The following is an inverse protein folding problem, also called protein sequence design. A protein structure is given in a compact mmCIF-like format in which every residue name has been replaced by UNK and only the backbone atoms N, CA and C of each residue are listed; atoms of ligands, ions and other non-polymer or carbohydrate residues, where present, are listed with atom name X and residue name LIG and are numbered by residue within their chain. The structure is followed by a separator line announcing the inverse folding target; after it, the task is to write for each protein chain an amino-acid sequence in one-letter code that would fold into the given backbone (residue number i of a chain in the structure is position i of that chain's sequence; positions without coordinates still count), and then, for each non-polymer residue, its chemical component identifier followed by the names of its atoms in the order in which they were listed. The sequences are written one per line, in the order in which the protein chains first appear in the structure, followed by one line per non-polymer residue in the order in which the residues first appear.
data_IF_270132274686
#
_entry.id   IF_270132274686
#
_cell.length_a   1.000
_cell.length_b   1.000
_cell.length_c   1.000
_cell.angle_alpha   90.00
_cell.angle_beta   90.00
_cell.angle_gamma   90.00
#
_symmetry.space_group_name_H-M   'P 1'
#
loop_
_entity.id
_entity.type
_entity.pdbx_description
1 polymer ?
#
# COMPACT_ATOMS: atom_id res chain seq x y z
N UNK A 1 -7.19 15.59 45.04
CA UNK A 1 -6.20 15.82 44.10
C UNK A 1 -6.68 15.22 43.37
N UNK A 2 -7.60 15.69 41.94
CA UNK A 2 -7.60 14.96 40.77
C UNK A 2 -6.40 14.78 39.51
N UNK A 3 -5.79 14.29 39.55
CA UNK A 3 -5.05 13.74 38.81
C UNK A 3 -5.59 13.90 37.10
N UNK A 4 -5.86 14.26 36.11
CA UNK A 4 -6.24 13.87 35.22
C UNK A 4 -5.09 13.03 34.16
N UNK A 5 -5.65 11.73 34.46
CA UNK A 5 -4.25 10.90 33.92
C UNK A 5 -4.40 11.09 32.04
N UNK A 6 -3.40 11.19 31.46
CA UNK A 6 -3.63 11.34 29.81
C UNK A 6 -4.14 10.04 28.83
N UNK A 7 -5.26 10.44 28.90
CA UNK A 7 -5.95 9.16 27.49
C UNK A 7 -5.37 9.02 26.77
N UNK A 8 -4.43 7.38 26.81
CA UNK A 8 -3.61 7.21 25.76
C UNK A 8 -3.89 7.73 23.93
N UNK A 9 -3.24 8.20 23.36
CA UNK A 9 -3.58 8.64 22.01
C UNK A 9 -3.84 7.50 21.46
N UNK A 10 -5.50 8.15 20.41
CA UNK A 10 -5.64 7.40 19.30
C UNK A 10 -4.85 7.43 18.35
N UNK A 11 -4.19 6.19 17.89
CA UNK A 11 -3.18 5.89 16.89
C UNK A 11 -4.06 6.26 15.44
N UNK A 12 -4.56 7.63 14.81
CA UNK A 12 -4.79 8.16 13.45
C UNK A 12 -3.58 7.72 12.40
N UNK A 13 -3.53 6.34 11.73
CA UNK A 13 -2.87 6.50 10.71
C UNK A 13 -3.01 7.27 9.44
N UNK A 14 -2.55 8.30 9.44
CA UNK A 14 -2.77 8.81 8.17
C UNK A 14 -2.21 8.68 7.10
N UNK A 15 -3.17 7.77 6.33
CA UNK A 15 -3.04 7.19 5.25
C UNK A 15 -3.05 8.65 3.57
N UNK A 16 -2.32 8.35 3.12
CA UNK A 16 -2.13 8.95 2.01
C UNK A 16 -2.72 8.04 1.28
N UNK A 17 -4.32 8.65 0.65
CA UNK A 17 -4.70 8.17 -0.65
C UNK A 17 -4.10 8.58 -2.08
N UNK A 18 -3.54 8.07 -2.77
CA UNK A 18 -3.34 8.15 -4.04
C UNK A 18 -3.47 6.94 -5.07
N UNK A 19 -4.38 6.86 -6.14
CA UNK A 19 -5.30 6.34 -7.33
C UNK A 19 -4.65 4.94 -7.69
N UNK A 20 -5.95 3.48 -7.88
CA UNK A 20 -5.82 2.61 -8.17
C UNK A 20 -5.57 3.10 -9.97
N UNK A 21 -4.83 2.87 -10.16
CA UNK A 21 -4.63 2.62 -11.79
C UNK A 21 -3.13 2.00 -12.30
N UNK A 22 -2.22 1.79 -11.53
CA UNK A 22 -0.71 1.14 -11.95
C UNK A 22 -0.36 -0.56 -11.79
N UNK A 23 -1.49 -1.18 -11.09
CA UNK A 23 -0.81 -2.32 -11.09
C UNK A 23 -0.89 -3.42 -12.28
N UNK A 24 -2.04 -3.24 -13.41
CA UNK A 24 -1.75 -3.92 -14.34
C UNK A 24 -1.20 -4.47 -14.90
N UNK A 25 0.12 -3.22 -15.08
CA UNK A 25 1.36 -3.10 -16.19
C UNK A 25 2.49 -3.74 -15.53
N UNK A 26 2.42 -3.84 -14.17
CA UNK A 26 3.29 -4.23 -13.90
C UNK A 26 4.33 -5.91 -14.05
N UNK A 27 2.72 -6.59 -14.31
CA UNK A 27 3.40 -8.22 -14.35
C UNK A 27 4.23 -8.80 -15.89
N UNK A 28 3.52 -7.65 -16.99
CA UNK A 28 4.03 -8.03 -18.51
C UNK A 28 5.59 -7.49 -18.65
N UNK A 29 5.84 -6.68 -17.54
CA UNK A 29 7.91 -6.32 -16.97
C UNK A 29 8.43 -6.95 -16.38
N UNK A 30 7.69 -7.92 -15.10
CA UNK A 30 8.78 -8.58 -15.21
C UNK A 30 8.72 -10.06 -15.13
N UNK A 31 7.85 -10.22 -16.16
CA UNK A 31 7.93 -11.52 -16.88
C UNK A 31 9.31 -11.71 -17.98
N UNK A 32 9.32 -10.76 -18.74
CA UNK A 32 10.41 -10.61 -19.59
C UNK A 32 11.51 -10.13 -19.09
N UNK A 33 11.75 -10.36 -17.69
CA UNK A 33 13.28 -10.35 -16.68
C UNK A 33 13.95 -11.48 -16.36
N UNK A 34 13.10 -12.56 -16.56
CA UNK A 34 13.54 -13.81 -15.99
C UNK A 34 13.56 -15.05 -17.10
N UNK A 35 13.40 -14.65 -18.53
CA UNK A 35 14.15 -15.34 -19.52
C UNK A 35 15.00 -15.37 -20.12
N UNK A 36 15.66 -13.80 -20.10
CA UNK A 36 16.77 -14.03 -20.56
C UNK A 36 18.06 -13.32 -19.47
N UNK A 37 18.97 -13.79 -18.92
CA UNK A 37 20.14 -13.45 -18.34
C UNK A 37 20.82 -13.80 -19.24
N UNK A 38 20.75 -12.46 -19.85
CA UNK A 38 21.72 -11.40 -20.75
C UNK A 38 21.45 -10.03 -20.68
N UNK A 39 22.63 -8.92 -20.31
CA UNK A 39 22.07 -7.85 -20.24
C UNK A 39 22.71 -7.18 -21.40
N UNK A 40 21.42 -7.37 -22.61
CA UNK A 40 21.70 -6.25 -23.74
C UNK A 40 19.91 -5.80 -24.12
N UNK A 41 19.76 -4.71 -23.91
CA UNK A 41 18.33 -4.56 -24.41
C UNK A 41 18.12 -4.43 -25.87
N UNK A 42 16.74 -4.57 -25.77
CA UNK A 42 16.33 -5.22 -27.39
C UNK A 42 16.52 -3.70 -28.33
N UNK A 43 17.45 -4.03 -29.30
CA UNK A 43 17.46 -3.23 -30.14
C UNK A 43 16.88 -3.38 -31.05
N UNK A 44 16.00 -2.61 -31.99
CA UNK A 44 15.45 -3.10 -33.21
C UNK A 44 16.35 -1.96 -34.41
N UNK A 45 17.44 -1.91 -35.10
CA UNK A 45 18.28 -2.08 -36.43
C UNK A 45 17.35 -1.64 -37.52
N UNK A 46 17.09 -0.50 -38.36
CA UNK A 46 16.09 -0.13 -39.36
C UNK A 46 17.49 0.17 -40.12
N UNK A 47 17.91 -0.47 -41.07
CA UNK A 47 18.25 -0.64 -42.50
C UNK A 47 17.86 0.59 -43.03
N UNK A 48 18.57 2.16 -43.15
CA UNK A 48 18.23 2.71 -44.38
C UNK A 48 19.16 2.92 -44.87
N UNK A 49 19.06 3.08 -46.34
CA UNK A 49 20.10 3.40 -46.91
C UNK A 49 20.83 4.37 -47.25
N UNK A 50 22.38 4.70 -46.97
CA UNK A 50 23.47 5.39 -47.41
C UNK A 50 23.00 6.67 -47.09
N UNK A 51 23.04 7.21 -45.60
CA UNK A 51 23.65 8.58 -45.19
C UNK A 51 23.12 8.81 -43.83
N UNK A 52 24.22 8.67 -42.69
CA UNK A 52 24.22 9.27 -41.28
C UNK A 52 23.49 7.79 -40.33
N UNK A 53 24.81 6.85 -39.58
CA UNK A 53 23.98 5.88 -38.98
C UNK A 53 23.53 7.02 -37.59
N UNK A 54 21.56 6.67 -37.68
CA UNK A 54 21.22 7.52 -36.64
C UNK A 54 20.46 5.93 -36.03
N UNK A 55 20.42 6.25 -34.70
CA UNK A 55 20.09 5.20 -33.59
C UNK A 55 18.77 5.97 -33.41
N UNK A 56 17.68 4.95 -33.92
CA UNK A 56 16.07 5.29 -33.01
C UNK A 56 15.85 4.87 -31.70
N UNK A 57 16.56 5.36 -30.57
CA UNK A 57 15.77 5.66 -29.59
C UNK A 57 14.57 5.76 -29.16
N UNK A 58 14.05 4.78 -28.19
CA UNK A 58 12.32 4.85 -27.81
C UNK A 58 12.00 5.09 -26.48
N UNK A 59 12.58 6.73 -26.45
CA UNK A 59 12.45 6.92 -25.05
C UNK A 59 11.00 6.94 -24.52
N UNK A 60 10.95 6.86 -23.57
CA UNK A 60 9.77 7.03 -22.62
C UNK A 60 9.85 8.00 -21.87
N UNK A 61 9.52 9.37 -22.60
CA UNK A 61 9.40 10.49 -21.53
C UNK A 61 8.19 10.82 -20.54
N UNK A 62 8.51 10.99 -19.43
CA UNK A 62 7.46 11.36 -18.69
C UNK A 62 7.66 12.77 -18.22
N UNK A 63 7.06 13.94 -19.24
CA UNK A 63 6.98 15.11 -19.05
C UNK A 63 6.75 15.43 -17.93
N UNK A 64 7.19 16.05 -16.93
CA UNK A 64 6.23 16.63 -15.91
C UNK A 64 5.13 17.65 -16.08
N UNK A 65 3.92 17.13 -16.47
CA UNK A 65 2.45 17.80 -16.22
C UNK A 65 1.80 18.45 -15.37
N UNK A 66 1.69 19.27 -14.88
CA UNK A 66 1.27 19.54 -14.00
C UNK A 66 -0.50 18.52 -14.33
N UNK A 67 -1.00 18.31 -12.88
CA UNK A 67 -2.05 17.31 -13.14
C UNK A 67 -3.09 17.87 -13.82
N UNK A 68 -3.70 17.50 -15.83
CA UNK A 68 -4.55 17.34 -16.43
C UNK A 68 -4.76 15.85 -16.44
N UNK A 69 -6.04 15.56 -16.71
CA UNK A 69 -6.53 13.34 -16.52
C UNK A 69 -6.62 13.35 -18.23
N UNK A 70 -5.92 14.26 -18.83
CA UNK A 70 -5.44 13.35 -20.39
C UNK A 70 -4.20 13.64 -21.19
N UNK A 71 -3.15 13.14 -20.34
CA UNK A 71 -1.65 13.05 -21.53
C UNK A 71 -1.28 11.16 -21.12
N UNK A 72 -1.83 11.26 -22.25
CA UNK A 72 -0.86 9.42 -22.80
C UNK A 72 0.63 9.55 -22.70
N UNK A 73 1.33 8.70 -22.30
CA UNK A 73 2.43 8.95 -22.39
C UNK A 73 3.50 8.85 -23.93
N UNK A 74 3.69 10.40 -23.83
CA UNK A 74 4.29 10.47 -24.95
C UNK A 74 5.73 10.11 -25.13
N UNK A 75 5.72 8.88 -26.20
CA UNK A 75 6.97 8.41 -26.42
C UNK A 75 7.43 9.45 -27.11
N UNK A 76 8.59 9.98 -26.47
CA UNK A 76 9.69 10.66 -27.44
C UNK A 76 10.40 10.50 -28.14
N UNK A 77 10.45 10.63 -29.40
CA UNK A 77 11.28 9.59 -30.08
C UNK A 77 12.51 10.62 -30.15
N UNK A 78 13.92 10.25 -30.10
CA UNK A 78 15.30 10.96 -29.65
C UNK A 78 15.85 10.37 -31.01
N UNK A 79 16.20 11.02 -31.91
CA UNK A 79 16.77 10.77 -33.05
C UNK A 79 18.34 11.57 -32.62
N UNK A 80 19.28 9.79 -31.82
CA UNK A 80 20.60 10.60 -31.82
C UNK A 80 21.40 10.08 -32.97
N UNK A 81 22.26 11.53 -33.31
CA UNK A 81 23.48 11.06 -34.26
C UNK A 81 24.65 10.53 -33.56
N UNK A 82 25.01 9.35 -34.18
CA UNK A 82 25.97 8.21 -33.15
C UNK A 82 27.43 8.72 -33.71
N UNK A 83 27.36 10.11 -35.00
CA UNK A 83 28.75 10.73 -34.87
C UNK A 83 29.33 11.42 -33.72
N UNK A 84 28.38 11.76 -32.34
CA UNK A 84 28.69 12.80 -31.76
C UNK A 84 28.26 11.68 -30.48
N UNK A 85 29.92 11.37 -30.15
CA UNK A 85 30.00 10.63 -28.96
C UNK A 85 29.45 11.36 -27.40
N UNK A 86 30.01 12.46 -27.19
CA UNK A 86 29.74 13.70 -26.48
C UNK A 86 28.41 14.13 -25.83
N UNK A 87 27.53 14.11 -26.96
CA UNK A 87 26.01 14.06 -27.34
C UNK A 87 25.01 12.88 -27.01
N UNK A 88 25.64 11.69 -27.09
CA UNK A 88 25.20 10.12 -26.53
C UNK A 88 25.64 10.14 -25.01
N UNK A 89 26.56 10.62 -24.29
CA UNK A 89 26.92 10.50 -23.41
C UNK A 89 26.21 11.69 -22.27
N UNK A 90 25.78 12.78 -22.45
CA UNK A 90 25.38 13.70 -21.88
C UNK A 90 23.82 13.29 -21.64
N UNK A 91 23.10 12.43 -23.21
CA UNK A 91 21.91 12.08 -22.83
C UNK A 91 21.79 10.88 -21.88
N UNK A 92 22.75 10.08 -21.72
CA UNK A 92 22.63 8.80 -20.49
C UNK A 92 22.84 9.08 -19.37
N UNK A 93 23.80 10.39 -19.12
CA UNK A 93 23.57 10.81 -17.82
C UNK A 93 22.86 11.49 -17.39
N UNK A 94 21.79 12.10 -18.44
CA UNK A 94 20.56 12.95 -18.05
C UNK A 94 19.80 11.91 -17.51
N UNK A 95 20.05 10.74 -18.12
CA UNK A 95 18.76 9.61 -17.67
C UNK A 95 18.97 8.72 -16.66
N UNK A 96 20.06 8.68 -16.20
CA UNK A 96 20.64 7.70 -14.88
C UNK A 96 20.62 8.97 -13.65
N UNK A 97 20.64 10.66 -13.97
CA UNK A 97 19.93 11.22 -13.00
C UNK A 97 18.63 11.21 -12.69
N UNK A 98 17.95 11.48 -13.85
CA UNK A 98 16.55 11.24 -13.62
C UNK A 98 16.27 10.25 -12.86
N UNK A 99 16.72 9.22 -13.00
CA UNK A 99 16.15 7.71 -12.36
C UNK A 99 16.93 7.56 -11.11
N UNK A 100 17.95 8.37 -11.04
CA UNK A 100 18.27 7.97 -9.48
C UNK A 100 17.60 9.74 -8.87
N UNK A 101 16.54 10.50 -8.96
CA UNK A 101 15.70 11.06 -8.23
C UNK A 101 14.41 10.57 -8.54
N UNK A 102 13.77 9.50 -8.90
CA UNK A 102 12.38 8.97 -9.29
C UNK A 102 12.66 7.66 -8.07
N UNK A 103 13.94 6.99 -8.03
CA UNK A 103 14.33 6.05 -6.64
C UNK A 103 14.55 6.66 -6.02
N UNK A 104 15.03 7.97 -5.77
CA UNK A 104 15.02 8.76 -4.23
C UNK A 104 14.10 9.37 -3.53
N UNK A 105 12.76 9.75 -4.48
CA UNK A 105 11.64 10.10 -4.62
C UNK A 105 10.33 8.61 -3.68
N UNK A 106 10.64 7.55 -4.93
CA UNK A 106 10.10 6.39 -3.97
C UNK A 106 10.42 5.94 -2.68
N UNK A 107 12.12 5.62 -2.31
CA UNK A 107 12.29 5.37 -1.29
C UNK A 107 12.39 6.11 -0.19
N UNK A 108 12.02 7.90 -0.72
CA UNK A 108 11.78 8.41 0.30
C UNK A 108 10.01 8.75 0.72
N UNK A 109 9.10 7.94 -0.17
CA UNK A 109 7.83 7.33 0.40
C UNK A 109 8.59 5.90 1.31
N UNK A 110 9.20 6.26 2.29
CA UNK A 110 9.27 5.68 3.69
C UNK A 110 8.29 5.21 3.65
N UNK A 111 7.63 3.85 3.39
CA UNK A 111 6.71 2.67 3.72
C UNK A 111 7.30 2.41 4.83
N UNK A 112 7.68 2.84 6.12
CA UNK A 112 7.20 2.48 7.53
C UNK A 112 6.46 1.46 7.61
N UNK A 113 7.17 0.11 7.80
CA UNK A 113 6.08 -1.70 7.78
C UNK A 113 4.94 -1.45 8.26
N UNK A 114 3.70 -0.85 7.99
CA UNK A 114 2.78 -0.88 8.58
C UNK A 114 2.24 -1.68 9.25
N UNK A 115 2.72 -2.98 9.07
CA UNK A 115 2.29 -4.07 9.79
C UNK A 115 3.40 -4.28 10.83
N UNK A 116 4.43 -3.94 11.14
CA UNK A 116 4.99 -3.64 12.34
C UNK A 116 4.55 -2.51 13.60
N UNK A 117 3.78 -1.67 13.15
CA UNK A 117 3.29 -0.64 14.14
C UNK A 117 2.10 -0.71 14.34
N UNK A 118 1.36 -1.26 13.89
CA UNK A 118 0.42 -1.82 14.11
C UNK A 118 0.40 -3.25 15.15
N UNK A 119 1.57 -3.76 14.80
CA UNK A 119 2.17 -5.39 15.79
C UNK A 119 1.96 -4.66 17.55
N UNK A 120 3.06 -3.70 17.37
CA UNK A 120 3.19 -2.80 18.62
C UNK A 120 2.32 -2.36 19.10
N UNK A 121 1.68 -1.71 18.20
CA UNK A 121 -0.02 -0.40 19.13
C UNK A 121 -0.37 -1.65 19.81
N UNK A 122 -0.79 -3.12 19.31
CA UNK A 122 -1.50 -4.08 19.27
C UNK A 122 -0.97 -4.62 20.66
N UNK A 123 0.00 -4.40 20.60
CA UNK A 123 0.90 -5.28 22.31
C UNK A 123 0.61 -4.05 23.14
N UNK A 124 0.74 -3.04 22.68
CA UNK A 124 0.82 -1.85 24.04
C UNK A 124 -0.40 -1.73 24.51
N UNK A 125 -1.76 -2.03 24.08
CA UNK A 125 -3.00 -2.18 24.17
C UNK A 125 -3.12 -3.75 26.07
N UNK A 126 -1.47 -4.47 25.23
CA UNK A 126 -1.81 -5.24 26.52
C UNK A 126 -1.42 -4.96 27.84
N UNK A 127 -0.32 -3.87 28.20
CA UNK A 127 0.04 -3.40 29.20
C UNK A 127 -0.90 -1.73 29.64
N UNK A 128 -1.86 -1.86 29.05
CA UNK A 128 -2.83 -0.83 29.82
C UNK A 128 -3.28 -1.02 31.00
N UNK A 129 -3.45 -0.45 31.91
CA UNK A 129 -4.26 -0.52 33.22
C UNK A 129 -5.67 -0.52 33.36
N UNK A 130 -6.29 -1.28 33.78
CA UNK A 130 -7.62 -1.56 34.73
C UNK A 130 -8.01 -0.22 34.38
N UNK A 131 -9.56 -0.12 33.81
CA UNK A 131 -10.14 1.63 33.65
C UNK A 131 -9.49 2.83 33.45
N UNK A 132 -8.37 1.86 32.25
CA UNK A 132 -7.79 2.76 31.15
C UNK A 132 -8.66 4.10 30.78
N UNK A 133 -9.84 3.53 31.09
CA UNK A 133 -11.08 4.72 29.92
C UNK A 133 -11.76 5.27 31.23
N UNK A 134 -11.50 4.99 32.61
CA UNK A 134 -12.23 5.82 33.81
C UNK A 134 -14.06 4.88 33.57
N UNK A 135 -14.28 4.23 33.28
CA UNK A 135 -15.98 3.24 33.21
C UNK A 135 -15.88 1.95 33.03
N UNK A 136 -13.98 1.04 33.70
CA UNK A 136 -14.60 0.08 33.86
C UNK A 136 -13.55 -0.86 32.77
N UNK A 137 -13.36 -0.66 32.10
CA UNK A 137 -12.54 -1.15 30.61
C UNK A 137 -11.13 -1.96 31.14
N UNK A 138 -11.41 -3.46 31.13
CA UNK A 138 -10.17 -3.99 30.66
C UNK A 138 -9.13 -3.92 29.96
N UNK A 139 -7.80 -4.18 30.33
CA UNK A 139 -7.31 -4.25 29.39
C UNK A 139 -7.00 -4.89 28.22
N UNK A 140 -6.84 -5.15 27.11
CA UNK A 140 -6.82 -6.54 25.67
C UNK A 140 -6.15 -7.17 26.48
N UNK A 141 -7.20 -8.19 26.16
CA UNK A 141 -6.75 -9.62 26.82
C UNK A 141 -5.39 -10.23 25.84
N UNK A 142 -4.31 -11.32 26.27
CA UNK A 142 -3.45 -11.59 25.67
C UNK A 142 -4.03 -12.85 24.27
N UNK A 143 -5.14 -13.45 24.65
CA UNK A 143 -5.25 -14.22 23.51
C UNK A 143 -6.14 -13.27 22.35
N UNK A 144 -6.83 -12.03 22.83
CA UNK A 144 -7.62 -11.06 22.16
C UNK A 144 -6.31 -10.77 21.43
N UNK A 145 -5.06 -9.95 21.56
CA UNK A 145 -3.99 -9.48 21.07
C UNK A 145 -3.16 -9.89 20.18
N UNK A 146 -3.05 -12.06 20.66
CA UNK A 146 -2.74 -12.80 19.58
C UNK A 146 -3.15 -13.09 18.40
N UNK A 147 -4.59 -13.48 18.94
CA UNK A 147 -5.63 -13.44 17.48
C UNK A 147 -5.84 -12.35 16.61
N UNK A 148 -5.34 -11.22 17.05
CA UNK A 148 -5.42 -9.57 16.42
C UNK A 148 -3.85 -9.54 15.66
N UNK A 149 -2.68 -9.83 15.82
CA UNK A 149 -1.24 -10.05 15.35
C UNK A 149 -1.56 -11.12 14.07
N UNK A 150 -2.23 -12.31 14.80
CA UNK A 150 -2.46 -13.63 13.62
C UNK A 150 -2.83 -13.02 12.52
N UNK A 151 -3.60 -11.86 12.67
CA UNK A 151 -4.71 -11.73 11.90
C UNK A 151 -4.08 -10.71 10.86
N UNK A 152 -3.20 -9.74 11.23
CA UNK A 152 -2.57 -8.39 10.71
C UNK A 152 -1.70 -9.38 9.46
N UNK A 153 -1.25 -10.29 10.51
CA UNK A 153 0.21 -11.28 9.27
C UNK A 153 -0.31 -12.01 8.26
N UNK A 154 -2.09 -11.92 8.17
CA UNK A 154 -2.24 -12.97 6.72
C UNK A 154 -2.66 -11.73 6.11
N UNK A 155 -3.50 -10.62 6.58
CA UNK A 155 -4.04 -9.83 5.58
C UNK A 155 -3.06 -9.29 4.36
N UNK A 156 -3.11 -8.99 3.76
CA UNK A 156 -2.82 -8.92 2.17
C UNK A 156 -1.95 -7.09 2.38
N UNK A 157 -1.31 -6.94 2.10
CA UNK A 157 -0.68 -5.74 2.01
C UNK A 157 -1.15 -4.37 1.50
N UNK A 158 -2.30 -4.54 0.65
CA UNK A 158 -3.37 -3.61 -0.02
C UNK A 158 -4.23 -3.27 1.47
N UNK A 159 -4.60 -4.38 1.47
CA UNK A 159 -5.89 -4.16 3.14
C UNK A 159 -5.24 -3.36 4.50
N UNK A 160 -4.09 -3.73 4.85
CA UNK A 160 -3.43 -3.03 5.98
C UNK A 160 -2.90 -1.70 5.38
N UNK A 161 -2.53 -1.26 4.52
CA UNK A 161 -2.01 -0.12 4.14
C UNK A 161 -4.28 1.03 4.00
N UNK A 162 -4.89 0.59 4.09
CA UNK A 162 -5.72 1.09 4.13
C UNK A 162 -6.78 0.89 5.43
N UNK A 163 -5.99 0.71 6.46
CA UNK A 163 -6.21 0.38 7.76
C UNK A 163 -6.29 1.94 8.29
N UNK A 164 -7.55 2.44 8.47
CA UNK A 164 -8.30 3.82 9.34
C UNK A 164 -8.24 3.52 11.16
N UNK A 165 -8.18 3.10 11.50
CA UNK A 165 -8.05 3.18 12.99
C UNK A 165 -7.89 1.67 13.44
N UNK A 166 -6.93 1.14 14.91
CA UNK A 166 -7.06 0.24 15.81
C UNK A 166 -6.79 1.02 16.78
N UNK A 167 -7.84 0.86 18.05
CA UNK A 167 -7.74 0.56 19.27
C UNK A 167 -8.73 -0.51 20.25
N UNK A 168 -8.41 -0.10 21.33
CA UNK A 168 -8.86 -1.53 22.08
C UNK A 168 -10.28 -1.51 22.78
N UNK A 169 -11.14 -2.28 23.04
CA UNK A 169 -12.42 -2.25 23.14
C UNK A 169 -12.31 -2.12 25.34
N UNK A 170 -13.32 -1.99 25.34
CA UNK A 170 -13.60 -2.29 27.12
C UNK A 170 -13.80 -3.71 27.70
N UNK A 171 -13.98 -4.33 26.73
CA UNK A 171 -14.59 -5.85 26.47
C UNK A 171 -13.39 -6.43 26.83
N UNK A 172 -12.04 -6.32 26.77
CA UNK A 172 -10.96 -7.22 26.06
C UNK A 172 -10.98 -7.30 24.65
N UNK A 173 -11.26 -6.63 23.77
CA UNK A 173 -11.19 -7.21 22.52
C UNK A 173 -10.74 -6.08 21.68
N UNK A 174 -10.01 -6.13 20.56
CA UNK A 174 -9.37 -5.10 19.36
C UNK A 174 -10.20 -5.12 18.37
N UNK A 175 -10.83 -3.41 17.98
CA UNK A 175 -10.91 -2.91 16.95
C UNK A 175 -10.42 -2.55 15.70
N UNK A 176 -10.81 -2.86 14.71
CA UNK A 176 -9.31 -2.42 13.56
C UNK A 176 -10.42 -1.84 12.58
N UNK A 177 -10.43 -1.18 11.95
CA UNK A 177 -11.38 -0.28 11.09
C UNK A 177 -10.30 0.18 9.81
N UNK A 178 -11.26 -0.09 8.76
CA UNK A 178 -11.25 0.37 7.34
C UNK A 178 -12.07 1.60 7.09
N UNK A 179 -11.96 2.49 6.48
CA UNK A 179 -12.55 3.75 6.01
C UNK A 179 -12.12 4.56 4.86
N UNK A 180 -12.96 4.88 3.58
CA UNK A 180 -12.29 4.96 2.73
C UNK A 180 -12.92 6.75 2.38
N UNK A 181 -13.62 7.14 3.39
CA UNK A 181 -14.16 8.35 3.76
C UNK A 181 -15.62 8.68 2.33
N UNK A 182 -15.79 8.13 1.89
CA UNK A 182 -16.91 7.91 0.98
C UNK A 182 -18.01 7.15 1.60
N UNK A 183 -18.14 7.12 2.98
CA UNK A 183 -18.84 6.43 3.58
C UNK A 183 -19.00 4.57 3.49
N UNK A 184 -18.48 4.30 2.84
CA UNK A 184 -17.71 2.57 2.65
C UNK A 184 -16.86 2.39 3.93
N UNK A 185 -17.19 1.38 4.76
CA UNK A 185 -16.26 0.99 5.82
C UNK A 185 -16.34 -0.75 6.35
N UNK A 186 -15.25 -1.45 6.59
CA UNK A 186 -15.37 -2.41 7.43
C UNK A 186 -14.99 -2.11 8.74
N UNK A 187 -15.94 -2.94 9.96
CA UNK A 187 -15.48 -2.72 11.27
C UNK A 187 -15.08 -4.12 11.72
N UNK A 188 -13.81 -4.29 11.70
CA UNK A 188 -13.69 -6.06 12.73
C UNK A 188 -13.42 -5.52 14.03
N UNK A 189 -13.94 -6.64 15.18
CA UNK A 189 -13.69 -6.43 16.49
C UNK A 189 -12.91 -8.25 16.26
N UNK A 190 -12.22 -8.25 17.27
CA UNK A 190 -11.38 -9.50 17.51
C UNK A 190 -11.47 -9.48 19.04
N UNK A 191 -11.62 -10.84 19.42
CA UNK A 191 -11.92 -11.68 20.41
C UNK A 191 -11.01 -13.07 21.05
N UNK A 192 -11.02 -13.32 21.82
CA UNK A 192 -9.72 -14.21 22.20
C UNK A 192 -10.12 -15.82 21.87
N UNK A 193 -11.49 -16.08 21.32
CA UNK A 193 -11.72 -17.18 20.25
C UNK A 193 -11.92 -17.12 18.72
N UNK A 194 -12.86 -15.58 18.39
CA UNK A 194 -13.63 -15.71 17.37
C UNK A 194 -12.85 -14.30 17.08
N UNK A 195 -13.42 -13.69 16.01
CA UNK A 195 -13.41 -12.02 15.61
C UNK A 195 -14.93 -12.15 14.57
N UNK A 196 -15.57 -10.85 15.02
CA UNK A 196 -16.73 -10.40 14.22
C UNK A 196 -16.50 -9.50 13.60
N UNK A 197 -17.12 -8.63 12.54
CA UNK A 197 -16.75 -7.41 11.44
C UNK A 197 -18.50 -7.71 10.86
N UNK A 198 -18.47 -6.07 10.49
CA UNK A 198 -19.77 -5.48 9.67
C UNK A 198 -18.73 -4.98 8.52
N UNK A 199 -20.03 -5.18 7.23
CA UNK A 199 -19.28 -4.38 6.29
C UNK A 199 -20.25 -3.59 5.53
N UNK A 200 -20.31 -2.09 5.17
CA UNK A 200 -20.87 -0.95 4.82
C UNK A 200 -20.37 -0.73 3.41
N UNK A 201 -20.61 -1.22 2.12
CA UNK A 201 -20.51 -1.08 0.85
C UNK A 201 -21.42 0.09 0.09
N UNK A 202 -21.22 0.98 -0.76
CA UNK A 202 -22.16 1.38 -1.36
C UNK A 202 -22.83 0.36 -2.58
N UNK A 203 -22.06 -0.69 -2.92
CA UNK A 203 -22.44 -1.52 -4.02
C UNK A 203 -23.54 -2.66 -3.11
N UNK A 204 -23.75 -2.42 -1.91
CA UNK A 204 -24.81 -3.24 -1.22
C UNK A 204 -25.78 -2.70 -0.58
N UNK A 205 -26.86 -2.96 -0.89
CA UNK A 205 -28.65 -2.30 -0.62
C UNK A 205 -28.30 -2.09 1.22
N UNK A 206 -27.80 -3.07 1.64
CA UNK A 206 -28.09 -3.22 3.35
C UNK A 206 -26.19 -3.27 3.90
N UNK A 207 -26.14 -3.11 4.87
CA UNK A 207 -24.99 -3.23 5.69
C UNK A 207 -24.80 -5.24 5.76
N UNK A 208 -24.14 -5.79 5.91
CA UNK A 208 -23.73 -7.39 6.10
C UNK A 208 -22.82 -7.11 7.55
N UNK A 209 -23.16 -8.31 8.17
CA UNK A 209 -22.69 -8.93 9.28
C UNK A 209 -22.01 -10.35 9.52
N UNK A 210 -21.23 -10.19 10.38
CA UNK A 210 -20.52 -11.90 10.35
C UNK A 210 -19.67 -11.54 11.68
N UNK A 211 -20.47 -12.94 12.18
CA UNK A 211 -20.40 -12.63 13.88
C UNK A 211 -20.31 -14.38 14.34
N UNK A 212 -18.96 -13.88 15.22
CA UNK A 212 -18.25 -15.49 15.74
C UNK A 212 -17.72 -16.09 14.34
N UNK A 213 -16.82 -15.48 13.85
CA UNK A 213 -16.14 -15.45 12.53
C UNK A 213 -14.92 -16.58 13.48
N UNK A 214 -14.70 -18.49 13.15
CA UNK A 214 -13.52 -18.24 13.40
C UNK A 214 -12.02 -17.97 12.61
N UNK A 215 -11.37 -18.12 13.56
CA UNK A 215 -10.00 -17.65 13.01
C UNK A 215 -9.29 -18.39 12.32
N UNK A 216 -8.87 -18.25 10.94
CA UNK A 216 -8.67 -19.15 9.97
C UNK A 216 -8.07 -18.90 8.59
N UNK A 217 -7.55 -19.21 8.04
CA UNK A 217 -6.76 -18.98 6.62
C UNK A 217 -8.08 -18.31 5.74
N UNK A 218 -9.39 -19.65 5.53
CA UNK A 218 -10.21 -19.15 4.81
C UNK A 218 -11.17 -17.76 4.62
N UNK A 219 -11.04 -18.04 6.24
CA UNK A 219 -12.21 -16.59 6.91
C UNK A 219 -11.45 -15.21 6.93
N UNK A 220 -9.79 -14.89 6.75
CA UNK A 220 -9.03 -14.07 6.74
C UNK A 220 -9.21 -13.77 5.59
N UNK A 221 -8.96 -14.93 4.40
CA UNK A 221 -9.53 -14.26 3.17
C UNK A 221 -10.51 -13.65 2.55
N UNK A 222 -11.46 -14.04 3.19
CA UNK A 222 -12.84 -13.50 2.97
C UNK A 222 -12.83 -11.85 2.87
N UNK A 223 -12.62 -11.62 4.66
CA UNK A 223 -12.20 -10.41 5.46
C UNK A 223 -11.90 -9.72 4.19
N UNK A 224 -10.21 -10.16 4.18
CA UNK A 224 -9.29 -9.70 3.25
C UNK A 224 -10.13 -9.10 1.71
N UNK A 225 -10.93 -9.89 0.93
CA UNK A 225 -11.76 -9.84 -0.32
C UNK A 225 -12.45 -8.45 -0.15
N UNK A 226 -13.52 -8.48 0.82
CA UNK A 226 -14.05 -7.33 1.90
C UNK A 226 -13.35 -5.98 1.72
N UNK A 227 -12.27 -5.74 2.24
CA UNK A 227 -11.79 -5.08 2.66
C UNK A 227 -10.75 -4.29 1.00
N UNK A 228 -9.96 -5.21 0.06
CA UNK A 228 -9.72 -4.80 -1.14
C UNK A 228 -11.16 -4.18 -1.86
N UNK A 229 -12.18 -4.02 -1.67
CA UNK A 229 -12.88 -3.55 -2.31
C UNK A 229 -14.02 -2.17 -1.70
N UNK A 230 -12.94 -1.41 -0.97
CA UNK A 230 -13.02 -0.06 -0.39
C UNK A 230 -11.97 0.67 -0.91
#
# INVERSE_FOLDING_TARGET
MTTHQQIPELIQINNFSDSEYGAKTLDSIVENKLINGSTNGAYSQVKTGSISSKVLVLAGGMMGAVFTPSNVLGQQIVLIDQSNEQSLKEYLETVDKQLDAYLNKISGLNCKPIRRDLINAINSFTEMEEDWDGYGANPLGAASAANAIALVEKLGKSSLNKISLVYPNSNSTVSVKWDNGMGEKVSLEVGSKTFSYYIKLNSYPKPKFFNNVQINTETVNQLDQHISCL
#
